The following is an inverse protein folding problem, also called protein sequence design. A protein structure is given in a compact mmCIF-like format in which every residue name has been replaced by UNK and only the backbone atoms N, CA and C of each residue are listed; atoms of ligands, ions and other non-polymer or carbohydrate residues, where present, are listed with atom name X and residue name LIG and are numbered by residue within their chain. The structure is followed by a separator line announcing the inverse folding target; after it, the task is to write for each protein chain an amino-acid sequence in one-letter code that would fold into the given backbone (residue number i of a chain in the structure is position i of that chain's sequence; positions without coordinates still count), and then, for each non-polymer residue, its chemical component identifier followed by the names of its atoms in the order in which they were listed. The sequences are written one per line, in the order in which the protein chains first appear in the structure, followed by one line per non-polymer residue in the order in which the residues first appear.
data_IF_838536178867
#
_entry.id   IF_838536178867
#
_cell.length_a   1.000
_cell.length_b   1.000
_cell.length_c   1.000
_cell.angle_alpha   90.00
_cell.angle_beta   90.00
_cell.angle_gamma   90.00
#
_symmetry.space_group_name_H-M   'P 1'
#
loop_
_entity.id
_entity.type
_entity.pdbx_description
1 polymer ?
#
# COMPACT_ATOMS: atom_id res chain seq x y z
N UNK A 1 14.03 1.05 27.81
CA UNK A 1 13.26 2.37 27.98
C UNK A 1 14.43 3.63 27.24
N UNK A 2 14.75 3.96 25.94
CA UNK A 2 16.15 5.04 25.96
C UNK A 2 15.12 6.36 25.96
N UNK A 3 13.52 6.45 26.25
CA UNK A 3 13.30 7.70 25.99
C UNK A 3 12.40 8.51 27.79
N UNK A 4 12.84 9.35 28.14
CA UNK A 4 12.72 9.43 29.40
C UNK A 4 11.94 10.74 29.50
N UNK A 5 11.79 11.23 28.27
CA UNK A 5 10.50 12.52 28.08
C UNK A 5 10.57 12.59 27.08
N UNK A 6 9.20 13.58 26.46
CA UNK A 6 8.49 13.93 25.47
C UNK A 6 9.73 14.70 24.39
N UNK A 7 10.72 15.65 25.05
CA UNK A 7 11.64 16.30 24.43
C UNK A 7 12.69 15.31 23.68
N UNK A 8 13.37 14.06 24.16
CA UNK A 8 13.76 13.37 23.52
C UNK A 8 13.11 12.34 22.59
N UNK A 9 12.29 12.26 22.50
CA UNK A 9 11.21 10.99 21.82
C UNK A 9 11.28 12.26 20.56
N UNK A 10 10.67 13.60 20.29
CA UNK A 10 10.49 14.35 19.37
C UNK A 10 12.11 14.79 19.03
N UNK A 11 13.14 14.78 19.94
CA UNK A 11 14.48 14.87 19.03
C UNK A 11 15.16 13.68 17.96
N UNK A 12 14.39 12.50 18.65
CA UNK A 12 14.78 11.23 17.97
C UNK A 12 14.20 11.76 16.52
N UNK A 13 12.77 11.48 16.97
CA UNK A 13 12.03 11.66 15.73
C UNK A 13 12.39 12.62 14.02
N UNK A 14 12.62 13.60 15.05
CA UNK A 14 13.16 14.94 14.33
C UNK A 14 14.92 14.65 13.42
N UNK A 15 15.53 13.59 13.78
CA UNK A 15 16.96 13.19 13.16
C UNK A 15 16.86 12.41 12.43
N UNK A 16 15.45 11.31 12.61
CA UNK A 16 15.10 10.21 11.89
C UNK A 16 13.79 10.60 11.04
N UNK A 17 13.86 11.42 10.19
CA UNK A 17 12.76 11.94 9.07
C UNK A 17 12.53 11.12 8.22
N UNK A 18 13.15 9.67 7.99
CA UNK A 18 13.16 8.55 7.25
C UNK A 18 13.44 7.39 7.93
N UNK A 19 12.41 6.92 7.92
CA UNK A 19 12.06 5.40 8.82
C UNK A 19 13.13 4.09 7.17
N UNK A 20 14.08 3.55 8.31
CA UNK A 20 14.77 2.28 7.98
C UNK A 20 14.02 1.43 6.81
N UNK A 21 14.55 0.43 5.43
CA UNK A 21 13.81 -0.56 5.12
C UNK A 21 13.86 -1.35 6.02
N UNK A 22 12.42 -2.62 5.84
CA UNK A 22 13.15 -3.83 6.52
C UNK A 22 14.49 -4.81 6.10
N UNK A 23 14.69 -4.11 5.39
CA UNK A 23 15.88 -4.32 4.97
C UNK A 23 17.72 -4.37 5.58
N UNK A 24 17.18 -3.39 5.97
CA UNK A 24 18.39 -2.06 6.18
C UNK A 24 18.57 -2.07 7.82
N UNK A 25 17.14 -2.42 8.54
CA UNK A 25 17.12 -2.33 10.04
C UNK A 25 17.77 -3.38 10.70
N UNK A 26 18.45 -3.27 11.82
CA UNK A 26 18.88 -4.22 12.84
C UNK A 26 17.45 -4.57 13.78
N UNK A 27 18.10 -5.06 14.50
CA UNK A 27 17.51 -5.72 15.19
C UNK A 27 17.86 -4.69 16.91
N UNK A 28 18.78 -3.78 16.88
CA UNK A 28 18.60 -3.19 17.77
C UNK A 28 17.71 -1.62 17.30
N UNK A 29 17.80 -1.11 16.30
CA UNK A 29 16.71 -0.30 15.64
C UNK A 29 15.15 -0.68 16.00
N UNK A 30 15.12 -1.84 15.52
CA UNK A 30 13.68 -2.47 16.16
C UNK A 30 13.15 -2.19 17.42
N UNK A 31 14.01 -2.90 18.48
CA UNK A 31 14.26 -2.23 19.52
C UNK A 31 13.90 -0.82 19.55
N UNK A 32 14.55 0.15 19.42
CA UNK A 32 14.85 1.24 19.44
C UNK A 32 13.26 2.15 19.01
N UNK A 33 12.80 1.71 17.79
CA UNK A 33 11.41 2.28 17.03
C UNK A 33 10.56 1.62 18.08
N UNK A 34 10.69 0.82 18.39
CA UNK A 34 9.11 -0.21 19.72
C UNK A 34 9.39 0.56 20.44
N UNK A 35 10.40 0.98 21.53
CA UNK A 35 10.44 1.60 22.13
C UNK A 35 9.65 3.08 22.55
N UNK A 36 10.33 3.79 21.23
CA UNK A 36 9.66 4.56 20.68
C UNK A 36 8.32 5.18 20.76
N UNK A 37 7.36 4.13 19.76
CA UNK A 37 6.07 3.36 19.84
C UNK A 37 5.33 3.57 21.18
N UNK A 38 6.15 2.55 21.91
CA UNK A 38 5.32 2.46 23.18
C UNK A 38 5.41 3.97 24.02
N UNK A 39 6.20 4.53 24.08
CA UNK A 39 6.31 6.05 24.69
C UNK A 39 5.23 6.99 24.35
N UNK A 40 5.11 7.03 22.89
CA UNK A 40 4.27 8.00 22.04
C UNK A 40 3.08 7.31 22.39
N UNK A 41 2.82 6.09 22.42
CA UNK A 41 0.85 5.88 22.49
C UNK A 41 1.01 6.24 23.87
N UNK A 42 2.13 5.62 24.82
CA UNK A 42 1.28 5.83 26.35
C UNK A 42 1.42 7.88 26.53
N UNK A 43 2.05 8.04 25.87
CA UNK A 43 2.04 9.59 26.10
C UNK A 43 1.55 10.78 24.62
N UNK A 44 0.25 10.66 24.74
CA UNK A 44 0.18 11.57 23.50
C UNK A 44 0.41 12.94 23.29
N UNK A 45 0.72 13.43 22.10
CA UNK A 45 1.94 14.46 21.79
C UNK A 45 1.15 14.81 20.22
N UNK A 46 0.39 15.39 19.87
CA UNK A 46 0.52 16.16 18.65
C UNK A 46 1.89 16.67 17.57
N UNK A 47 2.56 17.13 18.77
CA UNK A 47 3.82 17.43 18.25
C UNK A 47 4.47 16.46 17.48
N UNK A 48 4.34 15.03 17.41
CA UNK A 48 4.88 13.87 17.03
C UNK A 48 4.02 13.72 15.63
N UNK A 49 2.88 14.25 15.46
CA UNK A 49 2.26 13.29 13.98
C UNK A 49 3.08 14.52 13.13
N UNK A 50 3.14 15.22 12.57
CA UNK A 50 4.01 15.67 11.48
C UNK A 50 5.25 15.04 11.18
N UNK A 51 6.04 14.63 12.29
CA UNK A 51 7.51 13.76 12.11
C UNK A 51 7.00 12.42 11.62
N UNK A 52 6.01 11.48 12.20
CA UNK A 52 5.51 10.54 11.84
C UNK A 52 5.43 10.32 10.49
N UNK A 53 4.22 11.32 10.40
CA UNK A 53 3.67 11.49 8.79
C UNK A 53 4.63 12.16 7.73
N UNK A 54 5.97 12.62 8.22
CA UNK A 54 6.88 12.94 7.38
C UNK A 54 8.05 11.78 7.32
N UNK A 55 8.23 10.89 8.03
CA UNK A 55 9.26 9.67 8.21
C UNK A 55 9.06 8.76 7.53
N UNK A 56 7.65 8.29 6.79
CA UNK A 56 7.29 7.22 5.78
C UNK A 56 7.90 7.57 4.33
N UNK A 57 8.50 6.38 4.10
CA UNK A 57 8.73 6.80 2.20
C UNK A 57 8.16 5.25 1.46
N UNK A 58 8.07 5.07 0.55
CA UNK A 58 7.78 4.04 -0.67
C UNK A 58 8.82 2.68 -0.34
N UNK A 59 9.75 2.91 0.74
CA UNK A 59 10.57 1.66 0.79
C UNK A 59 11.08 1.59 2.27
N UNK A 60 9.78 2.20 3.13
CA UNK A 60 10.82 2.21 4.44
C UNK A 60 9.75 1.27 5.08
N UNK A 61 10.24 0.59 6.14
CA UNK A 61 9.68 -0.64 6.84
C UNK A 61 8.16 -0.54 6.93
N UNK A 62 7.09 -1.18 6.13
CA UNK A 62 6.29 -1.60 6.91
C UNK A 62 5.54 -1.94 8.19
N UNK A 63 6.56 -2.93 9.17
CA UNK A 63 6.52 -2.99 9.85
C UNK A 63 6.54 -1.95 10.93
N UNK A 64 7.29 -1.21 10.96
CA UNK A 64 7.34 0.28 11.36
C UNK A 64 6.06 1.19 10.85
N UNK A 65 6.00 1.30 9.65
CA UNK A 65 4.87 1.87 9.11
C UNK A 65 3.08 1.74 9.71
N UNK A 66 3.16 0.23 10.40
CA UNK A 66 1.90 -0.29 11.03
C UNK A 66 1.90 -0.22 12.55
N UNK A 67 3.09 0.29 12.75
CA UNK A 67 3.42 0.41 14.62
C UNK A 67 3.14 1.78 14.89
N UNK A 68 3.27 3.12 13.68
CA UNK A 68 3.70 4.41 13.89
C UNK A 68 2.17 4.33 13.64
N UNK A 69 1.47 3.73 12.74
CA UNK A 69 -0.36 4.11 12.72
C UNK A 69 -0.89 3.65 13.89
N UNK A 70 -0.69 2.51 14.02
CA UNK A 70 -1.04 2.40 15.45
C UNK A 70 -1.05 3.53 16.80
N UNK A 71 0.08 4.29 17.00
CA UNK A 71 0.54 5.44 17.91
C UNK A 71 -0.21 6.76 16.66
N UNK A 72 -0.64 6.73 15.95
CA UNK A 72 -1.16 7.68 15.80
C UNK A 72 -2.58 7.45 15.32
N UNK A 73 -3.45 6.61 15.50
CA UNK A 73 -4.76 6.11 16.01
C UNK A 73 -4.95 7.13 17.32
N UNK A 74 -4.22 6.55 18.29
CA UNK A 74 -4.68 7.41 19.47
C UNK A 74 -4.36 8.45 19.76
N UNK A 75 -3.98 9.83 18.27
CA UNK A 75 -3.91 10.95 18.78
C UNK A 75 -5.36 11.81 18.29
N UNK A 76 -5.27 13.27 17.71
CA UNK A 76 -5.81 14.17 17.76
C UNK A 76 -6.08 13.79 15.95
N UNK A 77 -7.05 13.00 15.63
CA UNK A 77 -7.77 12.83 14.34
C UNK A 77 -7.73 13.82 13.55
N UNK A 78 -8.22 15.33 14.16
CA UNK A 78 -8.50 16.42 13.41
C UNK A 78 -7.12 16.82 13.05
N UNK A 79 -6.28 16.86 13.74
CA UNK A 79 -4.42 17.44 13.68
C UNK A 79 -3.86 16.21 12.98
N UNK A 80 -4.15 15.26 12.82
CA UNK A 80 -4.08 14.02 12.11
C UNK A 80 -4.38 14.23 10.67
N UNK A 81 -5.27 14.35 10.46
CA UNK A 81 -5.62 14.86 8.83
C UNK A 81 -5.36 16.04 8.43
N UNK A 82 -5.47 17.17 9.20
CA UNK A 82 -4.66 18.23 8.80
C UNK A 82 -3.31 17.78 7.76
N UNK A 83 -2.20 17.07 8.46
CA UNK A 83 -1.19 17.08 8.61
C UNK A 83 -0.57 15.98 7.25
N UNK A 84 -1.78 14.94 7.06
CA UNK A 84 -1.67 14.17 6.12
C UNK A 84 -2.17 14.88 4.81
N UNK A 85 -3.44 15.59 4.63
CA UNK A 85 -3.71 16.93 3.84
C UNK A 85 -2.30 17.79 3.17
N UNK A 86 -2.21 17.93 4.35
CA UNK A 86 -0.63 18.86 3.90
C UNK A 86 0.24 18.12 3.33
N UNK A 87 0.49 16.51 3.42
CA UNK A 87 1.61 15.64 2.94
C UNK A 87 1.24 15.20 1.23
N UNK A 88 -0.08 15.29 1.19
CA UNK A 88 -1.12 15.09 -0.18
C UNK A 88 -0.45 16.37 -1.09
N UNK A 89 -0.68 17.77 -0.70
CA UNK A 89 -0.32 18.44 -0.94
C UNK A 89 1.03 18.87 -1.17
N UNK A 90 2.06 18.19 -0.95
CA UNK A 90 3.74 18.74 -0.79
C UNK A 90 4.10 18.54 -2.46
N UNK A 91 4.82 18.96 -3.14
CA UNK A 91 5.88 18.77 -4.35
C UNK A 91 6.66 17.53 -3.75
N UNK A 92 6.83 17.91 -2.69
CA UNK A 92 7.91 16.34 -2.27
C UNK A 92 6.81 15.50 -2.71
N UNK A 93 7.06 14.22 -3.94
CA UNK A 93 6.95 13.36 -4.20
C UNK A 93 6.99 11.90 -3.07
N UNK A 94 7.72 12.08 -2.27
CA UNK A 94 7.95 11.34 -1.11
C UNK A 94 7.08 11.37 0.15
N UNK A 95 6.69 12.93 0.64
CA UNK A 95 5.71 13.17 1.30
C UNK A 95 4.51 12.98 0.46
N UNK A 96 4.08 13.14 -0.72
CA UNK A 96 2.87 12.97 -0.86
C UNK A 96 2.39 10.94 -1.25
N UNK A 97 3.64 10.61 -1.15
CA UNK A 97 3.59 8.82 -1.07
C UNK A 97 2.86 8.58 0.13
N UNK A 98 3.54 9.14 1.09
CA UNK A 98 3.58 9.66 2.80
C UNK A 98 2.01 9.48 2.91
N UNK A 99 1.39 10.69 2.87
CA UNK A 99 -0.06 10.92 2.80
C UNK A 99 -1.21 10.31 2.42
N UNK A 100 -0.35 9.66 1.10
CA UNK A 100 -1.38 8.27 0.76
C UNK A 100 -1.65 7.29 1.50
N UNK A 101 -0.57 6.66 1.65
CA UNK A 101 -0.02 5.56 2.97
C UNK A 101 -0.83 5.96 3.89
N UNK A 102 -1.01 7.17 5.03
CA UNK A 102 -1.82 6.86 6.32
C UNK A 102 -3.03 7.46 5.41
N UNK A 103 -3.49 8.12 4.49
CA UNK A 103 -4.84 8.58 4.09
C UNK A 103 -5.75 7.40 3.82
N UNK A 104 -5.06 5.88 3.50
CA UNK A 104 -5.51 4.65 3.13
C UNK A 104 -5.79 4.38 4.52
N UNK A 105 -4.94 4.36 5.37
CA UNK A 105 -4.67 3.43 7.15
C UNK A 105 -6.02 4.38 7.51
N UNK A 106 -6.15 5.90 7.43
CA UNK A 106 -7.26 6.53 8.44
C UNK A 106 -8.50 6.83 7.28
N UNK A 107 -8.65 6.36 6.52
CA UNK A 107 -9.85 6.50 5.57
C UNK A 107 -11.04 7.80 6.05
N UNK A 108 -10.41 8.91 6.52
CA UNK A 108 -11.55 10.18 6.58
C UNK A 108 -11.89 10.57 5.44
N UNK A 109 -13.28 11.07 5.07
CA UNK A 109 -14.17 11.78 4.20
C UNK A 109 -13.10 13.12 3.96
N UNK A 110 -12.37 13.43 4.91
CA UNK A 110 -11.47 15.04 5.11
C UNK A 110 -10.91 14.63 3.64
N UNK A 111 -9.90 13.86 3.02
CA UNK A 111 -9.24 13.15 2.26
C UNK A 111 -9.91 13.44 1.06
N UNK A 112 -10.94 13.21 0.69
CA UNK A 112 -11.83 13.04 -0.77
C UNK A 112 -11.71 14.22 -2.05
N UNK A 113 -11.27 15.50 -1.16
CA UNK A 113 -11.25 16.83 -1.61
C UNK A 113 -9.46 16.82 -2.62
N UNK A 114 -8.31 16.81 -1.35
CA UNK A 114 -7.05 16.31 -1.86
C UNK A 114 -6.78 15.65 -2.93
N UNK A 115 -7.36 14.01 -2.76
CA UNK A 115 -7.37 12.90 -3.49
C UNK A 115 -7.75 13.39 -4.88
N UNK A 116 -8.86 13.72 -4.86
CA UNK A 116 -10.02 14.32 -6.10
C UNK A 116 -8.83 15.31 -7.24
N UNK A 117 -8.12 16.23 -6.38
CA UNK A 117 -7.24 16.93 -6.69
C UNK A 117 -5.90 16.56 -7.52
N UNK A 118 -5.22 15.49 -6.96
CA UNK A 118 -4.11 14.52 -7.37
C UNK A 118 -4.97 14.12 -8.32
N UNK A 119 -5.99 13.10 -8.44
CA UNK A 119 -6.39 12.90 -9.86
C UNK A 119 -6.61 13.98 -10.96
N UNK A 120 -6.53 15.05 -11.16
CA UNK A 120 -6.50 16.38 -11.74
C UNK A 120 -4.95 16.44 -11.98
N UNK A 121 -4.24 16.63 -11.00
CA UNK A 121 -2.98 17.22 -11.23
C UNK A 121 -2.25 16.64 -12.07
N UNK A 122 -2.01 17.13 -13.46
CA UNK A 122 -0.84 16.21 -14.59
C UNK A 122 0.38 16.23 -14.02
N UNK A 123 0.80 16.22 -12.57
CA UNK A 123 2.31 17.06 -12.14
C UNK A 123 2.49 15.19 -11.30
N UNK A 124 1.36 14.60 -10.67
CA UNK A 124 1.65 13.21 -10.13
C UNK A 124 1.91 12.16 -11.17
N UNK A 125 3.17 11.42 -10.85
CA UNK A 125 3.33 10.16 -11.43
C UNK A 125 2.04 8.89 -11.63
N UNK A 126 1.75 8.01 -12.31
CA UNK A 126 1.05 7.03 -12.19
C UNK A 126 0.54 6.68 -11.09
N UNK A 127 1.52 5.92 -10.47
CA UNK A 127 1.86 5.32 -8.98
C UNK A 127 0.71 6.31 -8.22
N UNK A 128 1.24 7.39 -7.72
CA UNK A 128 0.05 8.56 -7.02
C UNK A 128 -0.76 8.62 -7.08
N UNK A 129 -1.18 8.49 -8.70
CA UNK A 129 -2.46 8.47 -9.06
C UNK A 129 -3.49 7.62 -8.60
N UNK A 130 -2.91 5.85 -9.01
CA UNK A 130 -3.77 4.89 -8.82
C UNK A 130 -3.82 4.62 -7.16
N UNK A 131 -2.50 4.97 -6.38
CA UNK A 131 -2.60 5.23 -4.82
C UNK A 131 -3.56 6.02 -4.43
N UNK A 132 -4.05 7.22 -4.77
CA UNK A 132 -5.13 7.68 -4.64
C UNK A 132 -6.19 7.19 -5.41
N UNK A 133 -6.56 6.70 -6.17
CA UNK A 133 -7.55 6.04 -6.70
C UNK A 133 -8.09 5.01 -5.70
N UNK A 134 -7.04 4.19 -5.11
CA UNK A 134 -7.13 3.39 -4.22
C UNK A 134 -7.56 3.83 -2.84
N UNK A 135 -7.43 4.59 -2.46
CA UNK A 135 -7.28 5.41 -1.34
C UNK A 135 -8.95 5.77 -1.06
N UNK A 136 -9.31 6.60 -2.17
CA UNK A 136 -10.25 6.73 -2.93
C UNK A 136 -11.69 5.43 -2.29
N UNK A 137 -11.24 4.49 -3.53
CA UNK A 137 -12.39 3.58 -3.06
C UNK A 137 -11.88 2.78 -1.70
N UNK A 138 -11.36 2.93 -0.89
CA UNK A 138 -11.10 2.43 0.74
C UNK A 138 -11.97 3.73 1.36
N UNK A 139 -12.00 5.16 1.01
CA UNK A 139 -12.88 6.11 1.99
C UNK A 139 -14.37 5.66 1.21
N UNK A 140 -14.74 5.29 0.61
CA UNK A 140 -15.79 4.80 -0.18
C UNK A 140 -16.34 3.56 0.81
N UNK A 141 -15.58 2.31 1.53
CA UNK A 141 -15.50 1.70 2.57
C UNK A 141 -16.32 1.83 4.15
N UNK A 142 -15.23 3.41 4.44
CA UNK A 142 -15.88 3.56 5.31
C UNK A 142 -17.18 5.12 6.20
N UNK A 143 -17.30 5.36 4.78
CA UNK A 143 -18.39 6.21 4.92
C UNK A 143 -19.08 6.55 3.93
N UNK A 144 -20.59 6.53 3.82
CA UNK A 144 -21.65 6.30 2.99
C UNK A 144 -22.16 7.22 2.11
N UNK A 145 -22.16 8.45 2.59
CA UNK A 145 -23.14 9.73 2.02
C UNK A 145 -22.30 10.64 0.53
N UNK A 146 -20.74 9.64 0.19
CA UNK A 146 -20.38 10.37 -1.11
C UNK A 146 -20.28 9.36 -2.23
N UNK A 147 -20.72 9.29 -2.89
CA UNK A 147 -20.86 8.98 -4.17
C UNK A 147 -19.54 8.75 -4.54
N UNK A 148 -18.47 8.32 -3.92
CA UNK A 148 -17.03 8.20 -4.62
C UNK A 148 -16.87 7.36 -6.42
N UNK A 149 -17.88 6.28 -6.22
CA UNK A 149 -17.45 5.85 -7.92
C UNK A 149 -18.02 6.91 -8.88
N UNK A 150 -19.14 8.10 -8.43
CA UNK A 150 -19.28 8.73 -9.60
C UNK A 150 -18.46 9.95 -9.48
N UNK A 151 -17.63 10.48 -8.54
CA UNK A 151 -16.47 11.07 -8.30
C UNK A 151 -15.14 10.54 -9.50
N UNK A 152 -14.54 9.56 -9.12
CA UNK A 152 -13.93 8.82 -9.63
C UNK A 152 -14.01 8.11 -11.24
N UNK A 153 -15.71 8.43 -11.64
CA UNK A 153 -16.10 8.40 -12.99
C UNK A 153 -15.96 8.97 -13.94
N UNK A 154 -16.48 10.35 -12.80
CA UNK A 154 -16.44 12.07 -13.81
C UNK A 154 -15.26 12.54 -13.70
N UNK A 155 -14.01 12.09 -12.90
CA UNK A 155 -13.27 12.82 -12.62
C UNK A 155 -11.92 12.51 -13.67
N UNK A 156 -11.93 11.17 -13.30
CA UNK A 156 -11.36 10.21 -13.61
C UNK A 156 -10.94 9.03 -14.92
N UNK A 157 -11.67 8.10 -14.55
CA UNK A 157 -11.86 6.96 -15.71
C UNK A 157 -12.46 7.75 -17.08
N UNK A 158 -12.71 8.71 -17.65
CA UNK A 158 -13.07 9.26 -19.04
C UNK A 158 -11.53 9.31 -19.40
N UNK A 159 -10.65 9.72 -18.61
CA UNK A 159 -9.13 10.41 -19.23
C UNK A 159 -8.71 8.94 -20.09
N UNK A 160 -7.84 9.44 -20.87
CA UNK A 160 -6.83 8.85 -21.39
C UNK A 160 -5.94 8.27 -20.49
N UNK A 161 -5.20 8.92 -19.63
CA UNK A 161 -4.28 8.71 -18.25
C UNK A 161 -5.40 7.13 -17.45
N UNK A 162 -6.42 7.30 -17.25
CA UNK A 162 -6.89 6.09 -16.58
C UNK A 162 -6.63 4.93 -17.70
N UNK A 163 -6.80 5.13 -18.42
CA UNK A 163 -6.80 3.65 -19.59
C UNK A 163 -5.29 3.37 -19.54
N UNK A 164 -4.55 3.61 -19.61
CA UNK A 164 -2.92 3.47 -19.45
C UNK A 164 -2.78 3.26 -17.81
N UNK A 165 -3.33 3.51 -16.80
CA UNK A 165 -2.96 3.28 -15.81
C UNK A 165 -4.43 1.66 -15.06
N UNK A 166 -5.33 1.88 -15.73
CA UNK A 166 -6.32 0.56 -15.93
C UNK A 166 -5.43 -0.63 -16.55
N UNK A 167 -5.08 -0.44 -17.33
CA UNK A 167 -3.64 -1.61 -18.15
C UNK A 167 -2.50 -2.10 -17.76
N UNK A 168 -1.77 -0.88 -16.76
CA UNK A 168 -0.76 -1.34 -15.76
C UNK A 168 -1.29 -2.29 -14.93
N UNK A 169 -2.00 -1.53 -14.01
CA UNK A 169 -2.98 -2.32 -12.65
C UNK A 169 -3.64 -4.08 -13.57
N UNK A 170 -4.31 -4.03 -13.92
CA UNK A 170 -4.77 -5.44 -14.81
C UNK A 170 -3.52 -5.99 -14.83
N UNK A 171 -2.31 -5.65 -15.76
CA UNK A 171 -1.26 -6.39 -15.74
C UNK A 171 -0.37 -6.85 -14.73
N UNK A 172 -0.44 -6.03 -13.27
CA UNK A 172 0.07 -6.35 -12.26
C UNK A 172 -1.10 -7.26 -11.30
N UNK A 173 -1.89 -7.37 -11.50
CA UNK A 173 -3.02 -7.81 -11.02
C UNK A 173 -2.88 -9.37 -11.61
N UNK A 174 -2.76 -9.46 -12.39
CA UNK A 174 -2.74 -10.66 -13.64
C UNK A 174 -1.52 -11.41 -13.25
N UNK A 175 -0.29 -10.69 -13.36
CA UNK A 175 1.11 -11.59 -12.22
C UNK A 175 0.72 -11.55 -11.19
N UNK A 176 0.20 -11.26 -10.46
CA UNK A 176 0.16 -11.68 -8.98
C UNK A 176 -0.60 -13.27 -8.80
N UNK A 177 -1.91 -13.38 -9.64
CA UNK A 177 -2.75 -14.35 -9.64
C UNK A 177 -1.96 -15.09 -10.34
N UNK A 178 -1.43 -15.48 -11.49
CA UNK A 178 -0.19 -16.22 -12.21
C UNK A 178 0.63 -16.62 -11.02
N UNK A 179 1.84 -15.77 -10.11
CA UNK A 179 2.18 -16.43 -9.47
C UNK A 179 1.93 -16.98 -8.11
N UNK A 180 0.70 -16.73 -7.93
CA UNK A 180 -0.40 -17.55 -7.03
C UNK A 180 -1.01 -18.80 -7.40
N UNK A 181 -1.47 -18.72 -8.80
CA UNK A 181 -2.02 -20.10 -9.17
C UNK A 181 -0.49 -20.98 -9.27
N UNK A 182 0.32 -20.36 -10.24
CA UNK A 182 1.51 -21.25 -10.29
C UNK A 182 2.25 -22.18 -9.26
N UNK A 183 2.21 -21.69 -8.22
CA UNK A 183 2.73 -22.62 -6.57
C UNK A 183 1.61 -23.28 -6.16
N UNK A 184 0.77 -23.09 -6.86
CA UNK A 184 -0.45 -24.08 -6.05
C UNK A 184 -0.55 -25.32 -6.75
N UNK A 185 0.09 -25.27 -8.63
CA UNK A 185 -0.41 -25.74 -9.41
C UNK A 185 1.66 -27.09 -9.72
N UNK A 186 2.20 -25.79 -8.87
CA UNK A 186 3.49 -26.42 -8.50
C UNK A 186 3.19 -27.61 -7.53
N UNK A 187 2.92 -27.59 -6.45
CA UNK A 187 2.34 -28.83 -5.32
C UNK A 187 1.25 -29.62 -6.16
N UNK A 188 0.20 -29.32 -6.94
CA UNK A 188 -0.52 -30.12 -7.53
C UNK A 188 0.58 -31.32 -8.68
N UNK A 189 1.38 -30.37 -9.42
CA UNK A 189 1.87 -31.76 -9.91
C UNK A 189 3.40 -32.52 -9.24
N UNK A 190 3.40 -31.94 -8.30
CA UNK A 190 4.20 -32.74 -7.37
C UNK A 190 3.75 -33.82 -7.09
N UNK A 191 2.48 -33.77 -6.59
CA UNK A 191 1.23 -34.71 -6.34
C UNK A 191 1.05 -35.64 -7.48
N UNK A 192 1.39 -35.47 -8.82
CA UNK A 192 0.75 -36.00 -9.85
C UNK A 192 -0.67 -35.60 -9.78
N UNK A 193 -1.39 -34.74 -9.58
CA UNK A 193 -2.69 -34.63 -9.74
C UNK A 193 -2.68 -33.57 -10.93
N UNK A 194 -2.70 -33.97 -11.94
CA UNK A 194 -2.65 -33.33 -13.20
C UNK A 194 -3.91 -32.98 -13.77
N UNK A 195 -4.97 -33.36 -13.48
CA UNK A 195 -6.61 -32.76 -13.32
C UNK A 195 -6.29 -31.42 -12.69
N UNK A 196 -5.97 -31.24 -11.21
CA UNK A 196 -5.87 -30.11 -10.99
C UNK A 196 -4.66 -28.89 -11.18
N UNK A 197 -3.30 -29.14 -11.87
CA UNK A 197 -2.59 -28.89 -12.90
C UNK A 197 -3.19 -28.27 -13.75
N UNK A 198 -3.80 -28.61 -14.48
CA UNK A 198 -5.38 -28.01 -15.87
C UNK A 198 -6.16 -27.35 -15.50
N UNK A 199 -6.95 -27.79 -14.44
CA UNK A 199 -7.77 -26.68 -13.65
C UNK A 199 -7.41 -25.10 -13.05
N UNK A 200 -6.11 -25.20 -12.63
CA UNK A 200 -5.86 -24.10 -12.50
C UNK A 200 -5.10 -23.29 -13.34
N UNK A 201 -4.32 -23.89 -14.14
CA UNK A 201 -3.52 -23.27 -15.23
C UNK A 201 -4.07 -23.02 -16.46
N UNK A 202 -5.58 -24.28 -16.79
CA UNK A 202 -6.09 -23.93 -18.36
C UNK A 202 -6.89 -23.17 -18.88
N UNK A 203 -7.27 -22.17 -17.44
CA UNK A 203 -8.80 -20.99 -18.53
C UNK A 203 -7.60 -19.75 -18.66
N UNK A 204 -6.13 -19.65 -18.46
CA UNK A 204 -4.91 -18.57 -18.70
C UNK A 204 -3.81 -19.66 -19.89
N UNK A 205 -4.57 -20.68 -20.89
CA UNK A 205 -3.44 -21.31 -21.53
C UNK A 205 -2.78 -20.09 -23.00
N UNK A 206 -1.97 -20.12 -23.47
CA UNK A 206 -0.99 -18.68 -24.04
C UNK A 206 -0.87 -17.80 -24.01
N UNK A 207 -1.25 -17.79 -22.16
CA UNK A 207 -1.53 -16.46 -21.55
C UNK A 207 -0.03 -16.63 -20.45
N UNK A 208 0.39 -17.81 -20.21
CA UNK A 208 0.98 -18.21 -19.43
C UNK A 208 2.47 -17.59 -19.21
N UNK A 209 3.18 -17.19 -18.42
CA UNK A 209 4.52 -17.24 -18.51
C UNK A 209 5.06 -18.58 -18.90
N UNK A 210 6.04 -19.26 -19.62
CA UNK A 210 6.97 -20.43 -19.71
C UNK A 210 7.14 -21.01 -19.34
N UNK A 211 7.19 -21.15 -17.48
CA UNK A 211 7.40 -21.55 -16.78
C UNK A 211 6.39 -22.56 -16.28
N UNK A 212 5.10 -21.47 -16.01
CA UNK A 212 3.86 -22.41 -15.79
C UNK A 212 2.94 -22.89 -17.18
N UNK A 213 3.26 -22.46 -18.67
CA UNK A 213 2.74 -23.12 -19.78
C UNK A 213 3.35 -24.42 -19.87
N UNK A 214 4.68 -24.79 -19.02
CA UNK A 214 5.68 -26.03 -19.46
C UNK A 214 4.84 -26.88 -18.65
N UNK A 215 4.24 -26.56 -17.27
CA UNK A 215 3.64 -27.22 -15.86
C UNK A 215 2.26 -28.10 -16.76
N UNK A 216 1.63 -26.99 -17.53
CA UNK A 216 0.26 -27.18 -18.19
C UNK A 216 0.36 -28.22 -19.28
N UNK A 217 1.52 -27.87 -20.20
CA UNK A 217 1.94 -29.27 -21.33
C UNK A 217 2.03 -30.42 -20.66
N UNK A 218 2.79 -30.31 -19.59
CA UNK A 218 3.13 -31.68 -19.01
C UNK A 218 1.51 -32.51 -18.22
N UNK A 219 0.90 -31.67 -17.57
CA UNK A 219 0.08 -32.03 -16.79
C UNK A 219 -1.16 -33.09 -18.35
N UNK A 220 -1.44 -31.81 -19.27
CA UNK A 220 -2.28 -32.57 -20.27
C UNK A 220 -1.91 -33.61 -20.94
N UNK A 221 -0.61 -33.59 -21.21
CA UNK A 221 0.08 -35.57 -21.75
C UNK A 221 -0.18 -35.97 -20.89
N UNK A 222 -0.05 -36.24 -19.90
CA UNK A 222 0.04 -37.09 -18.77
C UNK A 222 -1.92 -37.39 -18.87
N UNK A 223 -2.96 -36.61 -18.61
CA UNK A 223 -4.17 -36.73 -18.79
C UNK A 223 -4.31 -37.28 -20.26
N UNK A 224 -4.30 -37.55 -21.05
CA UNK A 224 -4.33 -37.89 -22.80
C UNK A 224 -3.92 -39.24 -22.55
N UNK A 225 -3.20 -39.70 -21.90
CA UNK A 225 -2.11 -41.22 -21.60
C UNK A 225 -3.17 -41.80 -20.86
N UNK A 226 -4.25 -41.85 -19.98
CA UNK A 226 -5.52 -43.26 -19.60
C UNK A 226 -6.11 -42.57 -19.88
#
# INVERSE_FOLDING_TARGET
MNYKDKTAALEFLSKHLTIPSDHDMSDEDLDIYGELAEFLAEHPNDECIPLIVNSYRSHSSAYLAEVFAKVLAEQNQKVLNQHIIAALKSEDIGQRESGLFFAVEFASDDFVRPLTEILRDGKSGDKIVNDAVSVLEAVRTADTNLNIEEIIEKEFRQSSRWKHISELRNGIEFQSLIRSINWEARKALEKKDYRKVTELLGPYDGELPKSAQKKLDIAKMNITEK
#
